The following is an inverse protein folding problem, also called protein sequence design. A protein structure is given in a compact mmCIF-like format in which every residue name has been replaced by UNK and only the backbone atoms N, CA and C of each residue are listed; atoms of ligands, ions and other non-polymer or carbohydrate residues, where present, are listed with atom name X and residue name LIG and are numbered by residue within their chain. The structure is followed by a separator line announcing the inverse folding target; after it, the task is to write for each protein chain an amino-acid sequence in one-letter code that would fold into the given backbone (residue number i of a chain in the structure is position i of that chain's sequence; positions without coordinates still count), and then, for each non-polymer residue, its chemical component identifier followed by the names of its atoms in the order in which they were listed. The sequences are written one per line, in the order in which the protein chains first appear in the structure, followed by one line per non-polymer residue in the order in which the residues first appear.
data_IF_753479162801
#
_entry.id   IF_753479162801
#
_cell.length_a   1.000
_cell.length_b   1.000
_cell.length_c   1.000
_cell.angle_alpha   90.00
_cell.angle_beta   90.00
_cell.angle_gamma   90.00
#
_symmetry.space_group_name_H-M   'P 1'
#
loop_
_entity.id
_entity.type
_entity.pdbx_description
1 polymer ?
#
# COMPACT_ATOMS: atom_id res chain seq x y z
N UNK A 1 -23.37 16.20 10.28
CA UNK A 1 -22.38 15.39 10.64
C UNK A 1 -22.09 13.92 10.47
N UNK A 2 -23.36 13.34 10.22
CA UNK A 2 -23.37 11.87 10.13
C UNK A 2 -22.60 11.58 8.34
N UNK A 3 -22.98 12.66 7.53
CA UNK A 3 -23.10 12.48 5.89
C UNK A 3 -21.74 12.97 5.68
N UNK A 4 -20.84 14.29 6.55
CA UNK A 4 -19.67 14.66 6.41
C UNK A 4 -18.41 13.37 6.73
N UNK A 5 -19.47 12.56 7.68
CA UNK A 5 -18.16 10.98 8.28
C UNK A 5 -18.08 10.06 6.93
N UNK A 6 -19.08 9.79 6.71
CA UNK A 6 -19.49 8.73 5.18
C UNK A 6 -19.07 9.33 3.97
N UNK A 7 -18.93 10.56 3.60
CA UNK A 7 -18.18 11.42 2.68
C UNK A 7 -16.81 11.46 2.73
N UNK A 8 -16.26 11.73 3.95
CA UNK A 8 -14.73 11.28 3.98
C UNK A 8 -14.03 10.07 4.02
N UNK A 9 -14.78 9.08 5.04
CA UNK A 9 -14.28 7.67 4.45
C UNK A 9 -14.69 7.07 3.24
N UNK A 10 -15.51 7.56 2.30
CA UNK A 10 -15.62 7.69 0.98
C UNK A 10 -14.60 7.93 0.11
N UNK A 11 -14.07 9.12 0.52
CA UNK A 11 -13.04 9.18 0.10
C UNK A 11 -11.60 8.74 0.18
N UNK A 12 -11.20 8.18 1.82
CA UNK A 12 -10.31 7.64 1.78
C UNK A 12 -10.25 6.56 1.41
N UNK A 13 -11.53 5.83 0.69
CA UNK A 13 -11.44 4.17 0.76
C UNK A 13 -11.45 4.20 -0.92
N UNK A 14 -11.51 5.66 -1.40
CA UNK A 14 -11.62 6.02 -2.93
C UNK A 14 -9.97 5.67 -3.47
N UNK A 15 -9.41 6.49 -2.75
CA UNK A 15 -8.11 6.89 -2.89
C UNK A 15 -7.18 5.57 -2.76
N UNK A 16 -7.38 4.71 -1.85
CA UNK A 16 -7.03 3.37 -1.44
C UNK A 16 -6.80 2.11 -2.64
N UNK A 17 -8.37 2.41 -3.05
CA UNK A 17 -8.66 1.47 -4.08
C UNK A 17 -8.04 2.02 -5.34
N UNK A 18 -7.57 3.08 -6.03
CA UNK A 18 -6.96 3.56 -6.88
C UNK A 18 -5.24 3.38 -6.83
N UNK A 19 -4.82 3.19 -5.42
CA UNK A 19 -3.50 2.92 -5.04
C UNK A 19 -3.48 1.65 -4.56
N UNK A 20 -4.03 0.63 -4.47
CA UNK A 20 -4.00 -1.02 -4.73
C UNK A 20 -4.02 -1.34 -6.18
N UNK A 21 -4.83 -1.03 -7.10
CA UNK A 21 -5.22 -1.25 -8.55
C UNK A 21 -3.81 -1.16 -8.92
N UNK A 22 -3.21 0.35 -8.64
CA UNK A 22 -1.72 0.26 -9.69
C UNK A 22 -0.75 -0.40 -8.75
N UNK A 23 -0.77 -0.58 -7.71
CA UNK A 23 0.31 -1.53 -7.00
C UNK A 23 0.34 -2.68 -7.72
N UNK A 24 -0.73 -2.94 -7.86
CA UNK A 24 -1.07 -4.68 -8.58
C UNK A 24 -0.97 -5.01 -10.07
N UNK A 25 -1.50 -3.33 -10.65
CA UNK A 25 -0.72 -3.44 -11.80
C UNK A 25 0.42 -3.58 -12.60
N UNK A 26 1.59 -2.41 -11.62
CA UNK A 26 2.83 -3.02 -11.25
C UNK A 26 3.51 -4.46 -10.88
N UNK A 27 2.79 -4.37 -9.99
CA UNK A 27 3.37 -5.78 -9.12
C UNK A 27 2.84 -7.12 -9.29
N UNK A 28 1.75 -7.34 -9.70
CA UNK A 28 1.04 -8.84 -10.16
C UNK A 28 0.35 -9.36 -8.65
N UNK A 29 0.65 -9.34 -8.41
CA UNK A 29 0.17 -10.10 -6.73
C UNK A 29 0.81 -9.67 -5.52
N UNK A 30 0.60 -9.53 -4.39
CA UNK A 30 1.23 -8.96 -3.16
C UNK A 30 0.05 -9.80 -2.11
N UNK A 31 0.59 -9.81 -1.07
CA UNK A 31 0.29 -10.24 0.32
C UNK A 31 -0.74 -9.28 0.70
N UNK A 32 -1.71 -9.17 1.59
CA UNK A 32 -2.28 -8.58 2.29
C UNK A 32 -1.70 -7.53 2.88
N UNK A 33 -0.86 -8.06 4.20
CA UNK A 33 0.13 -7.96 5.20
C UNK A 33 0.88 -6.66 4.48
N UNK A 34 1.42 -6.73 3.16
CA UNK A 34 2.09 -5.82 2.13
C UNK A 34 1.70 -4.93 1.83
N UNK A 35 0.12 -5.30 1.29
CA UNK A 35 -0.72 -4.22 0.74
C UNK A 35 -0.96 -3.13 1.90
N UNK A 36 -1.30 -3.85 3.29
CA UNK A 36 -1.79 -2.87 3.95
C UNK A 36 -0.27 -1.63 4.29
N UNK A 37 0.80 -2.25 4.19
CA UNK A 37 1.77 -1.70 4.51
C UNK A 37 2.48 -0.67 3.25
N UNK A 38 2.47 -0.89 1.98
CA UNK A 38 3.29 -0.08 0.87
C UNK A 38 2.13 1.14 0.56
N UNK A 39 0.46 0.31 0.57
CA UNK A 39 -0.82 1.57 0.54
C UNK A 39 -0.82 2.33 1.54
N UNK A 40 -0.33 2.32 2.62
CA UNK A 40 0.03 3.79 3.40
C UNK A 40 1.19 3.99 2.95
N UNK A 41 2.25 3.95 2.66
CA UNK A 41 3.41 4.43 2.80
C UNK A 41 3.26 5.10 1.21
N UNK A 42 2.59 4.85 0.12
CA UNK A 42 2.52 5.08 -1.30
C UNK A 42 1.36 6.62 -1.11
N UNK A 43 0.58 6.58 0.18
CA UNK A 43 0.03 7.81 0.60
C UNK A 43 0.30 9.02 1.21
N UNK A 44 1.18 8.32 1.75
CA UNK A 44 1.72 9.02 2.87
C UNK A 44 3.05 9.88 1.77
N UNK A 45 3.52 9.56 1.11
CA UNK A 45 4.96 9.86 0.32
C UNK A 45 4.07 11.41 -1.01
N UNK A 46 3.46 11.05 -0.93
CA UNK A 46 2.62 12.68 -1.67
C UNK A 46 2.81 13.40 -1.08
N UNK A 47 2.57 13.60 0.68
CA UNK A 47 2.56 14.93 1.47
C UNK A 47 3.75 15.08 1.63
N UNK A 48 5.30 14.35 1.58
CA UNK A 48 6.99 14.94 1.46
C UNK A 48 6.80 15.68 0.55
N UNK A 49 7.56 16.35 0.68
CA UNK A 49 7.97 17.64 -0.91
C UNK A 49 9.27 17.18 -1.04
N UNK A 50 10.36 16.23 -0.55
CA UNK A 50 10.78 15.17 -0.62
C UNK A 50 11.10 14.33 -0.59
N UNK A 51 11.90 13.50 -1.05
CA UNK A 51 11.89 11.81 -1.06
C UNK A 51 13.28 11.85 -0.01
N UNK A 52 13.05 11.06 1.25
CA UNK A 52 14.00 10.70 1.98
C UNK A 52 15.08 10.11 1.62
N UNK A 53 14.40 9.26 0.81
CA UNK A 53 15.43 7.77 -0.04
C UNK A 53 15.37 7.97 -1.36
N UNK A 54 16.49 7.59 -2.38
CA UNK A 54 16.26 7.22 -3.36
C UNK A 54 16.48 5.93 -3.68
N UNK A 55 15.91 6.11 -5.26
CA UNK A 55 16.50 4.45 -5.39
C UNK A 55 18.09 3.65 -6.12
N UNK A 56 18.66 5.20 -5.62
CA UNK A 56 20.13 4.76 -6.27
C UNK A 56 20.82 3.28 -5.36
N UNK A 57 20.50 3.67 -4.18
CA UNK A 57 20.90 3.19 -2.89
C UNK A 57 19.97 1.67 -2.88
N UNK A 58 20.42 0.28 -3.47
CA UNK A 58 19.09 -0.89 -3.78
C UNK A 58 19.70 -1.22 -2.13
N UNK A 59 20.82 -1.22 -1.25
CA UNK A 59 21.09 -2.29 -0.25
C UNK A 59 20.30 -1.78 0.64
N UNK A 60 19.48 -2.31 1.86
CA UNK A 60 18.70 -2.33 2.83
C UNK A 60 17.20 -1.91 2.66
N UNK A 61 17.03 -1.76 1.46
CA UNK A 61 15.89 -0.90 0.74
C UNK A 61 14.89 -1.26 1.41
N UNK A 62 14.32 -2.49 1.89
CA UNK A 62 12.54 -2.81 2.77
C UNK A 62 13.31 -2.16 3.91
N UNK A 63 14.77 -2.24 5.14
CA UNK A 63 15.05 -1.62 6.18
C UNK A 63 14.25 -0.15 6.03
N UNK A 64 14.85 0.12 4.88
CA UNK A 64 14.77 2.30 4.66
C UNK A 64 13.41 2.59 4.51
N UNK A 65 12.48 1.26 3.90
CA UNK A 65 11.14 1.76 3.53
C UNK A 65 10.65 1.71 5.03
N UNK A 66 10.55 0.64 5.92
CA UNK A 66 10.02 0.43 7.24
C UNK A 66 10.47 1.75 7.56
N UNK A 67 11.34 2.17 8.22
CA UNK A 67 12.32 3.11 8.83
C UNK A 67 11.00 4.78 8.55
N UNK A 68 10.43 4.38 7.33
CA UNK A 68 9.99 5.53 6.94
C UNK A 68 8.30 5.48 7.54
N UNK A 69 8.04 4.57 8.47
CA UNK A 69 6.30 4.46 9.46
C UNK A 69 6.76 4.65 10.99
N UNK A 70 8.44 4.72 11.18
CA UNK A 70 8.95 4.93 12.40
C UNK A 70 7.97 6.38 12.97
N UNK A 71 7.56 5.79 14.32
CA UNK A 71 6.73 7.48 14.90
C UNK A 71 5.41 7.34 14.40
N UNK A 72 4.98 6.48 13.58
CA UNK A 72 3.55 6.58 12.96
C UNK A 72 2.34 5.74 12.85
N UNK A 73 2.69 4.81 14.12
CA UNK A 73 1.98 3.61 14.39
C UNK A 73 0.75 4.37 14.12
N UNK A 74 0.15 5.08 14.66
CA UNK A 74 -1.47 5.26 14.80
C UNK A 74 -1.62 5.13 13.71
N UNK A 75 -1.63 6.35 12.98
CA UNK A 75 -1.78 6.46 11.58
C UNK A 75 -1.77 5.60 10.98
N UNK A 76 -0.73 4.88 10.74
CA UNK A 76 -0.91 3.85 9.75
C UNK A 76 -2.30 2.42 10.46
N UNK A 77 -2.33 2.26 12.09
CA UNK A 77 -3.14 1.66 12.79
C UNK A 77 -5.00 2.28 12.32
N UNK A 78 -4.96 3.51 12.39
CA UNK A 78 -6.32 4.40 11.85
C UNK A 78 -6.57 4.27 9.84
N UNK A 79 -5.76 3.60 9.23
CA UNK A 79 -5.39 4.11 8.08
C UNK A 79 -5.93 2.09 7.57
N UNK A 80 -5.43 1.34 8.21
CA UNK A 80 -5.41 -0.24 8.07
C UNK A 80 -7.48 -0.18 8.01
N UNK A 81 -8.12 0.24 8.45
CA UNK A 81 -9.47 0.53 8.16
C UNK A 81 -10.24 0.70 7.01
N UNK A 82 -9.27 2.17 6.59
CA UNK A 82 -9.81 1.94 4.80
C UNK A 82 -9.06 1.42 3.65
N UNK A 83 -8.07 0.72 3.92
CA UNK A 83 -7.26 -0.20 3.52
C UNK A 83 -8.01 -1.64 3.32
N UNK A 84 -8.54 -2.22 4.14
CA UNK A 84 -9.22 -3.00 4.11
C UNK A 84 -10.89 -3.21 3.67
N UNK A 85 -11.42 -2.21 3.98
CA UNK A 85 -12.51 -1.58 3.45
C UNK A 85 -12.12 -1.54 1.90
N UNK A 86 -11.13 -0.52 1.33
CA UNK A 86 -10.60 -0.89 -0.25
C UNK A 86 -10.54 -2.02 -1.01
N UNK A 87 -9.81 -2.90 0.35
CA UNK A 87 -9.40 -4.79 -0.89
C UNK A 87 -11.07 -5.45 -1.24
N UNK A 88 -12.04 -5.17 0.21
CA UNK A 88 -13.24 -5.17 0.10
C UNK A 88 -13.85 -5.31 -1.08
N UNK A 89 -14.11 -4.23 -1.46
CA UNK A 89 -14.88 -2.87 -2.52
C UNK A 89 -14.28 -3.97 -3.62
N UNK A 90 -12.89 -3.73 -3.95
CA UNK A 90 -12.73 -4.23 -5.61
C UNK A 90 -12.35 -5.95 -5.59
N UNK A 91 -12.54 -6.62 -4.24
CA UNK A 91 -12.92 -8.18 -4.68
C UNK A 91 -14.27 -8.36 -5.01
N UNK A 92 -14.89 -7.61 -4.02
CA UNK A 92 -16.78 -7.92 -4.42
C UNK A 92 -17.16 -7.20 -5.67
N UNK A 93 -16.21 -5.95 -6.52
CA UNK A 93 -16.86 -6.00 -7.86
C UNK A 93 -15.92 -6.32 -9.14
N UNK A 94 -15.53 -7.40 -8.32
CA UNK A 94 -14.50 -8.84 -9.14
C UNK A 94 -13.28 -7.86 -9.82
N UNK A 95 -12.72 -7.09 -9.42
CA UNK A 95 -11.66 -5.98 -10.06
C UNK A 95 -10.15 -7.03 -9.63
N UNK A 96 -10.31 -7.36 -8.33
CA UNK A 96 -9.15 -8.16 -7.91
C UNK A 96 -9.65 -9.80 -7.17
N UNK A 97 -8.24 -10.40 -7.43
CA UNK A 97 -9.23 -11.95 -7.24
C UNK A 97 -8.04 -11.83 -5.93
N UNK A 98 -8.78 -12.31 -4.71
CA UNK A 98 -8.11 -13.07 -3.52
C UNK A 98 -8.42 -14.82 -3.57
N UNK A 99 -6.87 -14.96 -3.09
CA UNK A 99 -6.86 -16.28 -2.91
C UNK A 99 -5.78 -16.59 -1.69
N UNK A 100 -6.42 -16.75 -0.27
CA UNK A 100 -5.69 -17.24 0.50
C UNK A 100 -5.20 -16.05 0.93
N UNK A 101 -3.87 -15.20 1.71
CA UNK A 101 -3.33 -14.36 2.18
C UNK A 101 -3.11 -13.62 1.06
N UNK A 102 -2.93 -13.90 -0.47
CA UNK A 102 -2.50 -12.99 -1.55
C UNK A 102 -3.52 -12.75 -2.48
N UNK A 103 -3.44 -11.08 -2.72
CA UNK A 103 -4.30 -10.39 -3.70
C UNK A 103 -3.84 -10.50 -4.86
N UNK A 104 -4.26 -10.83 -5.95
CA UNK A 104 -4.00 -11.14 -7.33
C UNK A 104 -4.31 -9.67 -8.60
N UNK A 105 -3.41 -9.26 -8.62
CA UNK A 105 -3.94 -7.94 -9.90
C UNK A 105 -4.81 -7.73 -10.75
N UNK A 106 -5.02 -6.92 -11.97
CA UNK A 106 -6.49 -6.59 -11.86
C UNK A 106 -7.01 -7.23 -13.16
N UNK A 107 -7.89 -8.11 -13.14
CA UNK A 107 -8.63 -8.64 -13.96
C UNK A 107 -9.21 -7.88 -15.34
N UNK A 108 -9.32 -6.49 -15.17
CA UNK A 108 -8.97 -6.24 -16.63
C UNK A 108 -8.22 -4.87 -16.59
N UNK A 109 -7.52 -4.70 -17.78
CA UNK A 109 -6.69 -3.48 -18.12
C UNK A 109 -7.33 -2.08 -17.85
N UNK A 110 -7.42 -1.24 -17.13
CA UNK A 110 -8.27 0.42 -16.97
C UNK A 110 -6.53 0.84 -16.72
N UNK A 111 -5.78 1.16 -17.63
CA UNK A 111 -4.65 2.17 -17.26
C UNK A 111 -5.17 3.89 -17.09
N UNK A 112 -5.69 3.92 -16.04
CA UNK A 112 -6.19 5.42 -15.71
C UNK A 112 -5.14 5.95 -15.29
N UNK A 113 -4.66 6.95 -15.85
CA UNK A 113 -3.91 7.51 -14.96
C UNK A 113 -4.14 7.73 -13.59
N UNK A 114 -3.62 7.55 -12.46
CA UNK A 114 -3.95 7.84 -11.45
C UNK A 114 -2.76 8.79 -10.58
N UNK A 115 -3.41 9.77 -9.91
CA UNK A 115 -2.48 10.81 -9.05
C UNK A 115 -1.71 10.16 -8.03
N UNK A 116 -2.39 9.06 -7.78
CA UNK A 116 -1.24 8.31 -6.07
C UNK A 116 -0.46 6.89 -7.36
N UNK A 117 0.80 7.64 -7.51
CA UNK A 117 1.71 6.31 -7.74
C UNK A 117 2.91 6.34 -7.12
N UNK A 118 3.59 4.80 -7.15
CA UNK A 118 4.32 4.70 -5.95
C UNK A 118 6.06 5.20 -7.31
N UNK A 119 6.60 5.59 -5.70
CA UNK A 119 8.19 6.36 -6.15
C UNK A 119 8.92 5.01 -6.74
N UNK A 120 10.13 5.28 -7.55
CA UNK A 120 11.04 4.19 -7.91
C UNK A 120 11.57 3.47 -6.51
N UNK A 121 11.71 4.61 -5.37
CA UNK A 121 12.36 3.53 -4.15
C UNK A 121 11.11 2.70 -3.72
N UNK A 122 9.85 2.83 -3.83
CA UNK A 122 8.68 2.32 -2.92
C UNK A 122 8.25 0.95 -3.95
N UNK A 123 8.81 1.17 -5.77
CA UNK A 123 8.23 0.33 -6.51
C UNK A 123 9.62 -1.06 -6.30
N UNK A 124 10.68 -0.45 -5.85
CA UNK A 124 11.98 -1.52 -5.83
C UNK A 124 11.45 -1.70 -4.35
N UNK A 125 11.27 -1.35 -3.26
CA UNK A 125 10.95 -1.89 -1.95
C UNK A 125 9.89 -2.92 -2.06
N UNK A 126 8.70 -2.50 -2.63
CA UNK A 126 8.19 -3.65 -2.95
C UNK A 126 8.39 -5.18 -4.00
N UNK A 127 9.13 -5.17 -4.89
CA UNK A 127 9.59 -6.26 -5.23
C UNK A 127 10.38 -6.77 -4.40
N UNK A 128 11.50 -5.95 -3.69
CA UNK A 128 12.75 -6.52 -2.80
C UNK A 128 11.74 -7.62 -1.62
N UNK A 129 10.65 -7.27 -1.19
CA UNK A 129 10.11 -7.65 -0.29
C UNK A 129 9.29 -8.83 -0.84
N UNK A 130 9.03 -8.98 -1.83
CA UNK A 130 8.13 -10.41 -2.37
C UNK A 130 8.95 -11.46 -1.58
N UNK A 131 10.47 -11.37 -1.35
CA UNK A 131 11.60 -12.50 -1.36
C UNK A 131 11.16 -12.81 0.23
N UNK A 132 10.69 -12.37 1.14
CA UNK A 132 10.53 -12.37 2.28
C UNK A 132 9.10 -12.75 2.90
N UNK A 133 9.02 -13.21 3.82
CA UNK A 133 7.80 -14.23 4.18
C UNK A 133 6.95 -12.94 5.06
N UNK A 134 5.67 -12.89 5.29
CA UNK A 134 4.83 -12.02 5.50
C UNK A 134 5.25 -11.85 7.03
N UNK A 135 5.85 -12.73 7.79
CA UNK A 135 5.74 -13.11 8.88
C UNK A 135 7.27 -12.36 9.35
N UNK A 136 7.98 -12.76 8.55
CA UNK A 136 9.54 -11.46 9.03
C UNK A 136 9.12 -10.55 8.54
N UNK A 137 8.58 -9.74 6.77
CA UNK A 137 8.69 -8.31 6.71
C UNK A 137 7.75 -7.25 8.23
N UNK A 138 6.40 -8.24 8.86
CA UNK A 138 5.32 -7.84 9.95
C UNK A 138 6.43 -7.65 11.04
N UNK A 139 7.43 -8.46 11.58
CA UNK A 139 8.18 -8.83 12.78
C UNK A 139 8.91 -7.37 12.29
N UNK A 140 9.47 -6.71 11.44
CA UNK A 140 10.34 -5.78 10.66
C UNK A 140 9.73 -4.57 10.99
N UNK A 141 8.49 -4.68 10.53
CA UNK A 141 7.18 -3.31 10.74
C UNK A 141 7.16 -3.13 12.34
N UNK A 142 6.49 -3.98 13.17
CA UNK A 142 6.15 -4.23 14.11
C UNK A 142 7.18 -3.90 14.84
N UNK A 143 8.24 -4.09 15.03
CA UNK A 143 9.59 -3.55 15.52
C UNK A 143 10.72 -2.33 15.09
N UNK A 144 9.87 -1.23 13.97
CA UNK A 144 10.09 -0.81 14.02
C UNK A 144 9.52 0.84 13.70
N UNK A 145 7.30 0.46 14.28
CA UNK A 145 6.79 1.39 14.28
C UNK A 145 6.35 1.98 15.54
#
# INVERSE_FOLDING_TARGET
MKNLKLEAETIQVSIYCDIILQMLYTHEKLSVNKILVFAYLIKKERFFPKAIYNANNIQDIIYKCISQLTGDYEEYCNNIEFILKAIHLLHTNKLVLIKKNMIYGPLENNNEETIYKESNFLGKAIEASKSMTDKQFMKEVIHNV
#
